data_IF_938207573502
#
_entry.id   IF_938207573502
#
_cell.length_a   1.000
_cell.length_b   1.000
_cell.length_c   1.000
_cell.angle_alpha   90.00
_cell.angle_beta   90.00
_cell.angle_gamma   90.00
#
_symmetry.space_group_name_H-M   'P 1'
#
loop_
_entity.id
_entity.type
_entity.pdbx_description
1 polymer ?
#
# COMPACT_ATOMS: atom_id res chain seq x y z
N UNK A 1 -30.89 27.29 -21.24
CA UNK A 1 -31.89 26.59 -22.04
C UNK A 1 -32.05 25.47 -22.00
N UNK A 2 -32.73 24.95 -21.59
CA UNK A 2 -32.95 23.33 -21.48
C UNK A 2 -32.14 22.51 -21.13
N UNK A 3 -32.43 21.64 -19.96
CA UNK A 3 -33.51 20.59 -19.88
C UNK A 3 -32.82 19.50 -19.88
N UNK A 4 -32.94 18.29 -19.66
CA UNK A 4 -33.12 16.92 -19.26
C UNK A 4 -33.11 16.28 -17.66
N UNK A 5 -34.20 16.39 -16.98
CA UNK A 5 -34.11 15.58 -15.89
C UNK A 5 -34.79 13.96 -16.55
N UNK A 6 -33.89 12.76 -15.52
CA UNK A 6 -34.71 11.43 -16.10
C UNK A 6 -34.64 10.97 -14.35
N UNK A 7 -35.94 11.17 -14.01
CA UNK A 7 -36.08 10.22 -13.29
C UNK A 7 -36.82 8.71 -13.75
N UNK A 8 -36.18 7.74 -13.36
CA UNK A 8 -36.62 6.51 -13.43
C UNK A 8 -36.88 5.98 -11.73
N UNK A 9 -37.75 6.25 -11.52
CA UNK A 9 -38.81 5.14 -11.07
C UNK A 9 -38.94 4.10 -11.50
N UNK A 10 -39.18 2.62 -10.20
CA UNK A 10 -39.70 1.90 -10.58
C UNK A 10 -38.99 0.73 -10.40
N UNK A 11 -38.66 -0.32 -9.28
CA UNK A 11 -39.96 -1.25 -9.06
C UNK A 11 -39.66 -1.81 -7.76
N UNK A 12 -40.38 -2.05 -7.07
CA UNK A 12 -40.97 -3.23 -5.84
C UNK A 12 -40.46 -4.46 -6.22
N UNK A 13 -39.38 -4.88 -5.19
CA UNK A 13 -39.93 -6.24 -4.58
C UNK A 13 -40.14 -6.60 -3.92
N UNK A 14 -41.43 -6.91 -3.72
CA UNK A 14 -41.88 -7.99 -2.37
C UNK A 14 -40.96 -9.93 -2.64
N UNK A 15 -40.13 -9.77 -1.46
CA UNK A 15 -39.80 -11.22 -1.73
C UNK A 15 -39.69 -11.92 -0.12
N UNK A 16 -40.94 -13.05 0.43
CA UNK A 16 -41.04 -13.45 1.86
C UNK A 16 -40.02 -14.95 1.34
N UNK A 17 -39.93 -14.89 2.67
CA UNK A 17 -39.29 -16.30 3.35
C UNK A 17 -37.96 -16.97 3.14
N UNK A 18 -37.55 -16.66 4.31
CA UNK A 18 -36.38 -18.16 4.33
C UNK A 18 -35.85 -18.46 5.32
N UNK A 19 -36.81 -19.38 6.62
CA UNK A 19 -36.23 -19.61 7.48
C UNK A 19 -35.41 -21.19 7.82
N UNK A 20 -34.44 -20.28 8.84
CA UNK A 20 -32.84 -21.25 8.40
C UNK A 20 -31.98 -21.40 10.02
N UNK A 21 -32.63 -22.64 11.01
CA UNK A 21 -32.21 -23.01 11.64
C UNK A 21 -30.68 -23.67 11.63
N UNK A 22 -29.26 -23.21 11.89
CA UNK A 22 -28.43 -24.36 11.29
C UNK A 22 -27.14 -23.06 11.13
N UNK A 23 -25.87 -23.74 11.98
CA UNK A 23 -24.53 -23.30 11.67
C UNK A 23 -24.08 -21.83 12.49
N UNK A 24 -23.31 -22.84 13.36
CA UNK A 24 -22.73 -22.24 14.38
C UNK A 24 -21.74 -21.26 13.97
N UNK A 25 -21.76 -19.71 13.81
CA UNK A 25 -20.68 -18.67 13.18
C UNK A 25 -19.41 -19.66 14.61
N UNK A 26 -18.72 -19.95 14.24
CA UNK A 26 -17.31 -19.65 15.33
C UNK A 26 -16.76 -18.75 14.44
N UNK A 27 -17.04 -17.87 14.90
CA UNK A 27 -16.48 -15.99 14.23
C UNK A 27 -14.99 -16.54 14.80
N UNK A 28 -13.80 -16.27 14.02
CA UNK A 28 -12.52 -15.96 13.93
C UNK A 28 -13.02 -14.60 14.01
N UNK A 29 -13.00 -14.06 15.68
CA UNK A 29 -12.98 -12.49 15.55
C UNK A 29 -11.47 -12.30 15.57
N UNK A 30 -11.10 -12.24 14.42
CA UNK A 30 -9.88 -10.77 14.13
C UNK A 30 -10.07 -9.75 15.00
N UNK A 31 -9.91 -9.46 16.02
CA UNK A 31 -9.09 -8.71 16.98
C UNK A 31 -8.95 -7.70 16.25
N UNK A 32 -10.62 -6.55 15.92
CA UNK A 32 -10.59 -5.15 15.82
C UNK A 32 -9.32 -4.22 15.63
N UNK A 33 -8.90 -4.58 16.98
CA UNK A 33 -7.55 -3.50 17.32
C UNK A 33 -6.10 -4.07 16.57
N UNK A 34 -5.92 -5.11 15.71
CA UNK A 34 -4.52 -5.49 14.92
C UNK A 34 -4.94 -4.98 13.73
N UNK A 35 -5.62 -4.48 13.25
CA UNK A 35 -6.32 -3.91 11.59
C UNK A 35 -5.82 -2.56 11.88
N UNK A 36 -6.23 -2.00 12.82
CA UNK A 36 -5.84 -0.30 13.13
C UNK A 36 -4.61 -0.11 13.09
N UNK A 37 -3.67 -0.73 13.69
CA UNK A 37 -2.79 -0.93 14.25
C UNK A 37 -1.50 -1.25 13.08
N UNK A 38 -1.68 -2.29 11.87
CA UNK A 38 -1.39 -2.39 10.45
C UNK A 38 -1.43 -1.29 9.64
N UNK A 39 -2.99 -0.86 9.67
CA UNK A 39 -3.33 0.38 8.80
C UNK A 39 -2.68 1.94 9.05
N UNK A 40 -1.77 2.03 10.75
CA UNK A 40 -1.36 3.25 11.46
C UNK A 40 0.46 2.90 10.63
N UNK A 41 0.77 1.59 10.80
CA UNK A 41 2.43 0.96 10.67
C UNK A 41 2.57 1.17 8.92
N UNK A 42 1.37 0.67 8.38
CA UNK A 42 1.82 1.12 6.61
C UNK A 42 1.69 2.70 6.46
N UNK A 43 0.67 3.02 6.86
CA UNK A 43 1.20 5.02 6.88
C UNK A 43 2.30 5.45 7.01
N UNK A 44 3.07 5.00 8.47
CA UNK A 44 4.25 5.23 8.71
C UNK A 44 5.55 4.96 8.47
N UNK A 45 5.22 3.44 7.86
CA UNK A 45 6.13 3.14 6.59
C UNK A 45 6.18 4.12 5.34
N UNK A 46 5.29 4.27 5.04
CA UNK A 46 5.17 5.01 3.57
C UNK A 46 5.69 6.65 3.53
N UNK A 47 5.18 7.22 4.79
CA UNK A 47 5.78 8.25 5.29
C UNK A 47 7.69 8.37 4.90
N UNK A 48 8.05 7.17 5.30
CA UNK A 48 9.60 6.66 5.32
C UNK A 48 10.10 7.10 3.91
N UNK A 49 9.10 5.42 2.83
CA UNK A 49 10.02 5.44 1.74
C UNK A 49 9.81 6.89 0.89
N UNK A 50 8.45 7.78 1.12
CA UNK A 50 8.70 8.92 0.59
C UNK A 50 9.84 9.70 0.61
N UNK A 51 10.22 9.67 2.24
CA UNK A 51 11.59 10.40 2.74
C UNK A 51 12.79 10.06 1.96
N UNK A 52 12.93 8.62 1.91
CA UNK A 52 13.99 7.79 1.09
C UNK A 52 14.13 7.98 0.37
N UNK A 53 12.81 8.23 -1.17
CA UNK A 53 13.09 8.42 -2.12
C UNK A 53 13.43 9.70 -2.66
N UNK A 54 13.17 10.88 -1.74
CA UNK A 54 13.91 12.79 -2.26
C UNK A 54 15.38 12.05 -1.31
N UNK A 55 15.47 11.67 -0.60
CA UNK A 55 16.81 11.55 -0.73
C UNK A 55 17.48 10.82 -1.43
N UNK A 56 17.44 10.06 -1.78
CA UNK A 56 17.43 9.08 -3.46
C UNK A 56 18.09 10.42 -4.25
N UNK A 57 17.00 10.79 -4.68
CA UNK A 57 16.99 11.61 -5.96
C UNK A 57 18.39 12.78 -5.62
N UNK A 58 18.05 13.29 -4.25
CA UNK A 58 19.54 14.55 -3.62
C UNK A 58 20.44 14.01 -3.98
N UNK A 59 21.02 12.77 -3.47
CA UNK A 59 21.99 12.15 -3.09
C UNK A 59 22.55 11.94 -4.81
N UNK A 60 21.70 11.73 -5.64
CA UNK A 60 21.90 11.51 -7.10
C UNK A 60 22.32 12.61 -7.92
N UNK A 61 21.60 13.90 -7.66
CA UNK A 61 21.49 15.39 -7.71
C UNK A 61 23.43 15.68 -7.34
N UNK A 62 23.64 15.41 -6.16
CA UNK A 62 24.92 15.86 -5.70
C UNK A 62 26.23 14.85 -5.91
N UNK A 63 25.80 13.93 -6.98
CA UNK A 63 26.83 12.98 -7.06
C UNK A 63 27.74 12.32 -6.02
N UNK A 64 26.91 12.36 -4.47
CA UNK A 64 26.80 11.50 -3.33
C UNK A 64 27.30 10.23 -4.15
N UNK A 65 28.27 9.77 -3.07
CA UNK A 65 29.14 8.29 -3.13
C UNK A 65 28.18 7.17 -3.39
N UNK A 66 27.97 6.35 -3.90
CA UNK A 66 27.17 4.91 -4.38
C UNK A 66 27.17 3.98 -3.11
N UNK A 67 27.49 4.10 -1.98
CA UNK A 67 27.17 3.27 -0.45
C UNK A 67 25.87 4.12 -0.16
N UNK A 68 26.18 5.38 0.30
CA UNK A 68 24.86 5.76 0.98
C UNK A 68 23.33 5.50 -0.07
N UNK A 69 23.72 6.06 -1.63
CA UNK A 69 22.60 5.79 -2.50
C UNK A 69 21.99 4.47 -2.35
N UNK A 70 23.06 3.60 -2.45
CA UNK A 70 22.28 2.01 -2.84
C UNK A 70 21.54 1.78 -0.98
N UNK A 71 22.07 2.30 0.50
CA UNK A 71 21.52 1.73 1.13
C UNK A 71 19.76 2.60 0.99
N UNK A 72 20.03 3.73 1.09
CA UNK A 72 18.85 4.37 1.00
C UNK A 72 17.71 3.79 0.16
N UNK A 73 17.96 3.57 -1.13
CA UNK A 73 17.38 2.83 -2.18
C UNK A 73 16.87 1.05 -1.74
N UNK A 74 17.87 0.55 -0.98
CA UNK A 74 17.61 -0.18 -0.33
C UNK A 74 16.44 -0.66 0.87
N UNK A 75 16.35 0.28 1.92
CA UNK A 75 15.64 0.59 2.59
C UNK A 75 14.35 1.24 2.20
N UNK A 76 14.36 1.93 1.28
CA UNK A 76 12.80 1.88 0.25
C UNK A 76 12.42 1.17 0.41
N UNK A 77 13.17 0.42 -0.96
CA UNK A 77 12.43 -1.01 -1.12
C UNK A 77 12.28 -1.77 0.07
N UNK A 78 12.93 -2.09 0.81
CA UNK A 78 12.00 -3.16 2.13
C UNK A 78 11.01 -2.27 2.63
N UNK A 79 11.17 -1.45 2.58
CA UNK A 79 9.48 -0.89 3.61
C UNK A 79 8.27 -0.78 2.69
N UNK A 80 8.71 -0.37 1.31
CA UNK A 80 7.34 -0.65 0.23
C UNK A 80 7.34 -2.28 0.18
N UNK A 81 8.25 -3.00 0.09
CA UNK A 81 7.82 -4.67 0.66
C UNK A 81 6.58 -5.03 1.87
N UNK A 82 7.44 -4.00 2.69
CA UNK A 82 6.31 -4.38 3.85
C UNK A 82 4.93 -3.54 3.87
N UNK A 83 4.87 -2.62 3.41
CA UNK A 83 3.87 -2.64 3.00
C UNK A 83 2.76 -2.89 1.85
N UNK A 84 3.44 -3.44 1.58
CA UNK A 84 2.84 -4.21 0.49
C UNK A 84 2.15 -6.19 0.99
N UNK A 85 3.07 -6.49 1.62
CA UNK A 85 3.04 -7.65 2.74
C UNK A 85 1.57 -7.06 3.35
N UNK A 86 1.39 -6.13 4.21
CA UNK A 86 0.27 -5.65 4.68
C UNK A 86 -0.72 -5.42 3.70
N UNK A 87 -0.97 -5.06 2.58
CA UNK A 87 -1.92 -5.04 1.63
C UNK A 87 -2.10 -6.12 1.41
N UNK A 88 -1.19 -7.43 1.04
CA UNK A 88 -1.79 -8.92 1.37
C UNK A 88 -2.28 -9.18 2.00
N UNK A 89 -2.35 -9.12 3.19
CA UNK A 89 -2.96 -9.68 4.72
C UNK A 89 -4.45 -9.46 4.78
N UNK A 90 -4.73 -8.14 4.20
CA UNK A 90 -6.25 -7.68 4.51
C UNK A 90 -6.58 -7.03 3.00
N UNK A 91 -7.43 -7.85 1.75
CA UNK A 91 -7.95 -7.09 0.90
C UNK A 91 -9.05 -6.31 0.88
N UNK A 92 -9.31 -6.16 2.22
CA UNK A 92 -10.72 -4.63 2.55
C UNK A 92 -10.28 -3.70 3.10
N UNK A 93 -8.74 -4.29 3.30
CA UNK A 93 -7.98 -2.34 3.73
C UNK A 93 -7.83 -1.60 1.95
N UNK A 94 -8.62 -1.20 2.03
CA UNK A 94 -8.16 0.00 0.66
C UNK A 94 -7.19 1.01 0.45
N UNK A 95 -7.12 1.53 1.83
CA UNK A 95 -5.96 2.35 2.67
C UNK A 95 -4.36 1.98 2.26
N UNK A 96 -4.36 0.86 3.08
CA UNK A 96 -2.96 0.02 2.92
C UNK A 96 -2.69 -0.22 1.08
N UNK A 97 -3.32 -0.68 0.64
CA UNK A 97 -3.75 -1.28 -0.81
C UNK A 97 -3.18 0.43 -1.89
N UNK A 98 -3.75 1.06 -1.66
CA UNK A 98 -3.24 2.43 -1.93
C UNK A 98 -2.01 2.59 -1.85
N UNK A 99 -1.52 2.96 -0.56
CA UNK A 99 -0.35 2.99 0.07
C UNK A 99 0.91 1.91 -0.52
N UNK A 100 0.62 0.91 -0.59
CA UNK A 100 0.99 -0.56 -1.30
C UNK A 100 1.51 0.16 -3.23
N UNK A 101 0.83 0.38 -3.53
CA UNK A 101 0.26 0.94 -5.01
C UNK A 101 1.09 2.58 -5.08
N UNK A 102 1.56 3.17 -4.48
CA UNK A 102 2.36 4.03 -4.33
C UNK A 102 3.79 4.04 -3.82
N UNK A 103 3.67 3.21 -3.14
CA UNK A 103 5.35 2.75 -2.59
C UNK A 103 6.42 2.21 -3.71
N UNK A 104 5.63 0.98 -4.32
CA UNK A 104 6.29 0.50 -5.33
C UNK A 104 6.99 0.86 -6.08
N UNK A 105 6.36 1.90 -6.97
CA UNK A 105 6.95 3.06 -8.23
C UNK A 105 8.36 4.20 -7.58
N UNK A 106 7.99 4.42 -5.89
CA UNK A 106 8.69 4.97 -5.43
C UNK A 106 10.43 3.98 -5.03
N UNK A 107 10.33 2.61 -4.90
CA UNK A 107 11.43 2.15 -4.90
C UNK A 107 11.67 2.06 -6.22
N UNK A 108 11.16 2.08 -7.16
CA UNK A 108 11.86 1.92 -8.37
C UNK A 108 12.35 3.03 -8.68
N UNK A 109 11.79 4.60 -8.49
CA UNK A 109 12.15 6.05 -8.72
C UNK A 109 14.01 5.25 -7.66
N UNK A 110 13.72 5.50 -6.60
CA UNK A 110 15.56 5.23 -5.91
C UNK A 110 16.10 3.99 -6.10
N UNK A 111 15.87 3.19 -6.71
CA UNK A 111 16.75 2.36 -7.32
C UNK A 111 17.07 2.66 -8.59
N UNK A 112 16.29 3.47 -9.49
CA UNK A 112 17.13 4.43 -10.68
C UNK A 112 18.03 5.24 -10.55
N UNK A 113 17.80 6.36 -9.29
CA UNK A 113 18.22 6.83 -8.73
C UNK A 113 19.95 6.22 -8.54
N UNK A 114 19.96 5.14 -8.10
CA UNK A 114 20.59 4.63 -7.57
C UNK A 114 21.75 3.82 -8.59
N UNK A 115 20.97 3.79 -9.76
CA UNK A 115 21.04 2.90 -10.75
C UNK A 115 22.49 3.15 -11.55
N UNK A 116 23.13 4.22 -11.67
CA UNK A 116 24.50 4.56 -11.66
C UNK A 116 25.47 3.74 -10.86
N UNK A 117 25.19 3.74 -9.57
CA UNK A 117 26.25 2.81 -9.00
C UNK A 117 25.93 1.31 -8.64
N UNK A 118 25.38 0.43 -9.35
CA UNK A 118 25.45 -0.90 -9.81
C UNK A 118 24.87 -1.43 -8.51
N UNK A 119 23.82 -1.08 -7.93
CA UNK A 119 23.58 -1.67 -5.92
C UNK A 119 22.45 -2.69 -6.75
N UNK A 120 22.83 -3.65 -7.71
CA UNK A 120 22.51 -5.06 -7.43
C UNK A 120 22.88 -6.00 -7.32
N UNK A 121 22.80 -5.87 -5.47
CA UNK A 121 23.41 -7.23 -4.77
C UNK A 121 23.92 -6.63 -3.57
N UNK A 122 23.46 -5.95 -2.56
CA UNK A 122 23.71 -5.15 -1.21
C UNK A 122 22.19 -5.70 -0.31
N UNK A 123 21.48 -6.03 -1.33
CA UNK A 123 20.09 -6.29 0.20
C UNK A 123 20.29 -7.70 0.55
N UNK A 124 20.35 -8.08 1.34
CA UNK A 124 19.92 -9.19 2.09
C UNK A 124 21.63 -10.09 2.34
N UNK A 125 22.01 -9.38 3.42
CA UNK A 125 23.00 -10.78 4.15
C UNK A 125 22.67 -10.21 5.61
#
# INVERSE_FOLDING_TARGET
>A
MRAAWIACVVMMATASGIAGCGGGLESAHADPTEHEDDAMLARQWHERVVRLESEANVAAQREEACAPRCEIAGHACDLSGRICELAERDDHDEGTRMLCEDARPRCDRARAAAGACGCEGRATE
#
